data_IF_638667796022
#
_entry.id   IF_638667796022
#
_cell.length_a   1.000
_cell.length_b   1.000
_cell.length_c   1.000
_cell.angle_alpha   90.00
_cell.angle_beta   90.00
_cell.angle_gamma   90.00
#
_symmetry.space_group_name_H-M   'P 1'
#
loop_
_entity.id
_entity.type
_entity.pdbx_description
1 polymer ?
#
# COMPACT_ATOMS: atom_id res chain seq x y z
N UNK A 1 41.02 -3.43 31.34
CA UNK A 1 40.00 -4.56 31.13
C UNK A 1 38.30 -4.22 31.91
N UNK A 2 37.73 -3.90 31.10
CA UNK A 2 36.13 -3.94 31.26
C UNK A 2 34.96 -4.05 29.59
N UNK A 3 35.00 -5.59 30.03
CA UNK A 3 34.04 -5.79 28.83
C UNK A 3 32.51 -5.33 28.85
N UNK A 4 32.76 -4.72 27.98
CA UNK A 4 31.16 -4.34 27.54
C UNK A 4 30.40 -5.20 26.82
N UNK A 5 29.71 -5.89 27.73
CA UNK A 5 28.21 -6.72 27.50
C UNK A 5 27.61 -6.63 26.25
N UNK A 6 27.59 -6.99 24.54
CA UNK A 6 26.50 -6.83 23.83
C UNK A 6 25.11 -7.40 24.56
N UNK A 7 24.26 -6.42 24.85
CA UNK A 7 23.05 -6.58 25.01
C UNK A 7 22.36 -6.97 23.21
N UNK A 8 21.65 -8.65 23.34
CA UNK A 8 21.19 -9.19 22.55
C UNK A 8 19.65 -8.67 22.70
N UNK A 9 19.08 -7.97 21.94
CA UNK A 9 17.71 -7.80 22.47
C UNK A 9 16.81 -8.84 21.98
N UNK A 10 16.20 -9.39 23.06
CA UNK A 10 15.39 -10.52 22.74
C UNK A 10 14.60 -10.33 21.77
N UNK A 11 14.54 -11.58 20.91
CA UNK A 11 13.94 -12.04 19.55
C UNK A 11 12.28 -12.21 20.37
N UNK A 12 11.09 -11.21 19.47
CA UNK A 12 9.48 -11.24 19.60
C UNK A 12 9.31 -12.83 19.79
N UNK A 13 9.27 -13.24 21.10
CA UNK A 13 8.51 -14.05 20.99
C UNK A 13 7.05 -14.82 20.44
N UNK A 14 6.67 -15.15 19.34
CA UNK A 14 5.33 -16.20 18.71
C UNK A 14 4.64 -16.91 19.73
N UNK A 15 3.49 -16.79 20.37
CA UNK A 15 2.96 -17.22 21.07
C UNK A 15 2.51 -18.95 20.73
N UNK A 16 3.43 -19.72 21.04
CA UNK A 16 3.57 -21.12 20.21
C UNK A 16 2.57 -22.42 21.75
N UNK A 17 1.85 -21.59 22.23
CA UNK A 17 1.27 -22.36 23.83
C UNK A 17 -0.16 -22.48 23.22
N UNK A 18 -0.86 -21.78 22.25
CA UNK A 18 -2.32 -22.02 21.67
C UNK A 18 -2.13 -22.53 20.54
N UNK A 19 -3.29 -22.67 19.80
CA UNK A 19 -3.37 -23.35 18.42
C UNK A 19 -3.61 -21.62 17.78
N UNK A 20 -2.95 -21.32 16.31
CA UNK A 20 -3.33 -20.30 15.80
C UNK A 20 -4.76 -20.33 14.85
N UNK A 21 -5.69 -21.03 14.58
CA UNK A 21 -6.50 -21.35 14.01
C UNK A 21 -7.69 -21.17 15.35
N UNK A 22 -8.00 -22.41 16.08
CA UNK A 22 -8.94 -22.54 16.91
C UNK A 22 -8.91 -21.62 18.38
N UNK A 23 -7.14 -21.53 18.85
CA UNK A 23 -7.04 -20.38 20.21
C UNK A 23 -7.44 -22.13 21.04
N UNK A 24 -7.66 -23.04 21.27
CA UNK A 24 -7.23 -24.01 22.30
C UNK A 24 -5.77 -24.41 22.38
N UNK A 25 -5.62 -24.60 23.98
CA UNK A 25 -4.35 -24.81 24.32
C UNK A 25 -3.89 -26.54 24.84
N UNK A 26 -4.26 -26.72 24.07
CA UNK A 26 -3.74 -28.35 24.33
C UNK A 26 -2.26 -28.76 24.47
N UNK A 27 -2.10 -29.74 25.25
CA UNK A 27 -0.76 -29.88 25.80
C UNK A 27 0.27 -30.48 24.16
N UNK A 28 -0.10 -30.97 23.45
CA UNK A 28 0.79 -31.25 21.92
C UNK A 28 0.56 -30.57 21.30
N UNK A 29 0.92 -29.19 20.34
CA UNK A 29 0.99 -28.28 19.65
C UNK A 29 1.77 -29.11 18.83
N UNK A 30 1.25 -29.09 17.56
CA UNK A 30 2.30 -29.20 16.15
C UNK A 30 2.68 -27.40 15.64
N UNK A 31 3.74 -27.24 15.86
CA UNK A 31 4.24 -26.23 14.97
C UNK A 31 4.48 -26.76 13.75
N UNK A 32 4.33 -25.35 12.56
CA UNK A 32 4.83 -25.37 11.04
C UNK A 32 6.18 -25.72 10.78
N UNK A 33 6.22 -26.61 10.19
CA UNK A 33 7.57 -26.80 9.85
C UNK A 33 8.15 -25.99 9.34
N UNK A 34 7.82 -25.21 8.22
CA UNK A 34 8.49 -24.22 7.68
C UNK A 34 8.91 -23.15 8.73
N UNK A 35 8.42 -22.22 9.16
CA UNK A 35 8.68 -21.08 9.87
C UNK A 35 8.63 -21.13 11.43
N UNK A 36 8.14 -22.10 12.09
CA UNK A 36 7.86 -22.73 13.49
C UNK A 36 8.05 -21.51 14.08
N UNK A 37 6.78 -20.44 13.61
CA UNK A 37 6.37 -19.35 14.34
C UNK A 37 5.08 -19.24 14.93
N UNK A 38 4.08 -20.25 14.12
CA UNK A 38 2.70 -20.71 14.36
C UNK A 38 2.88 -22.44 15.18
N UNK A 39 1.48 -22.31 16.25
CA UNK A 39 1.39 -23.49 16.70
C UNK A 39 -0.26 -24.14 15.88
N UNK A 40 -0.24 -25.48 15.77
CA UNK A 40 -1.90 -25.98 15.47
C UNK A 40 -1.91 -27.44 16.35
N UNK A 41 -3.31 -27.43 17.01
CA UNK A 41 -3.78 -28.52 17.56
C UNK A 41 -3.65 -29.90 16.56
N UNK A 42 -4.00 -29.76 15.11
CA UNK A 42 -3.92 -31.25 14.45
C UNK A 42 -3.59 -30.09 12.58
N UNK A 43 -3.51 -31.59 11.81
CA UNK A 43 -3.17 -30.55 10.47
C UNK A 43 -4.12 -30.29 9.70
N UNK A 44 -5.71 -30.25 10.46
CA UNK A 44 -7.14 -30.07 10.22
C UNK A 44 -6.68 -28.13 10.50
N UNK A 45 -6.35 -27.42 11.43
CA UNK A 45 -6.28 -26.41 12.08
C UNK A 45 -5.24 -25.70 11.26
N UNK A 46 -3.99 -26.69 10.78
CA UNK A 46 -3.34 -26.20 9.99
C UNK A 46 -3.60 -25.89 8.73
N UNK A 47 -4.44 -26.73 7.98
CA UNK A 47 -5.20 -26.63 6.73
C UNK A 47 -6.69 -25.96 6.49
N UNK A 48 -7.12 -25.63 7.34
CA UNK A 48 -7.89 -24.79 7.56
C UNK A 48 -7.46 -22.72 8.08
N UNK A 49 -6.23 -22.81 8.47
CA UNK A 49 -5.31 -21.39 8.57
C UNK A 49 -4.51 -21.33 7.67
N UNK A 50 -4.62 -21.85 6.29
CA UNK A 50 -3.50 -22.24 5.35
C UNK A 50 -3.35 -20.68 4.66
N UNK A 51 -4.61 -20.25 4.07
CA UNK A 51 -5.27 -19.24 3.44
C UNK A 51 -4.51 -18.02 4.05
N UNK A 52 -4.56 -17.51 5.36
CA UNK A 52 -3.90 -16.35 6.23
C UNK A 52 -2.78 -16.44 6.19
N UNK A 53 -2.16 -18.24 6.34
CA UNK A 53 -0.46 -18.16 7.09
C UNK A 53 0.45 -18.55 5.67
N UNK A 54 0.07 -18.99 4.74
CA UNK A 54 0.43 -19.04 3.62
C UNK A 54 1.46 -17.70 3.36
N UNK A 55 1.20 -16.38 3.13
CA UNK A 55 1.86 -15.26 2.97
C UNK A 55 3.22 -15.30 4.15
N UNK A 56 2.13 -15.31 5.10
CA UNK A 56 3.53 -14.92 6.64
C UNK A 56 4.30 -15.84 6.15
N UNK A 57 4.26 -16.95 5.94
CA UNK A 57 5.09 -18.04 6.46
C UNK A 57 6.48 -17.80 6.15
N UNK A 58 6.92 -17.53 4.44
CA UNK A 58 8.47 -17.22 4.79
C UNK A 58 9.11 -16.33 5.26
N UNK A 59 8.05 -15.26 5.25
CA UNK A 59 8.36 -13.76 6.03
C UNK A 59 9.09 -14.02 7.78
N UNK A 60 7.73 -15.12 8.22
CA UNK A 60 7.95 -15.46 9.50
C UNK A 60 9.48 -16.63 9.56
N UNK A 61 9.45 -17.31 8.81
CA UNK A 61 10.63 -18.16 8.63
C UNK A 61 12.11 -17.52 8.38
N UNK A 62 11.92 -16.33 7.50
CA UNK A 62 13.03 -15.54 7.66
C UNK A 62 13.33 -14.32 9.29
N UNK A 63 12.87 -14.99 10.21
CA UNK A 63 12.75 -14.53 11.63
C UNK A 63 12.20 -13.16 11.86
N UNK A 64 11.35 -12.94 10.85
CA UNK A 64 10.16 -11.73 11.16
C UNK A 64 9.10 -12.01 12.37
N UNK A 65 8.58 -11.14 13.13
CA UNK A 65 7.15 -11.15 14.05
C UNK A 65 6.27 -11.16 13.03
N UNK A 66 5.07 -11.76 14.07
CA UNK A 66 3.34 -11.73 13.27
C UNK A 66 3.16 -10.32 12.88
N UNK A 67 3.23 -9.43 13.80
CA UNK A 67 3.43 -7.87 13.18
C UNK A 67 3.96 -7.62 12.14
N UNK A 68 5.56 -7.78 12.27
CA UNK A 68 6.53 -7.15 10.82
C UNK A 68 5.99 -7.85 9.55
N UNK A 69 5.55 -9.22 9.92
CA UNK A 69 5.39 -9.83 8.77
C UNK A 69 4.00 -10.04 8.27
N UNK A 70 2.53 -9.04 8.84
CA UNK A 70 1.16 -8.49 8.70
C UNK A 70 1.60 -7.16 7.98
N UNK A 71 2.11 -6.34 8.36
CA UNK A 71 2.64 -4.99 8.20
C UNK A 71 3.39 -5.18 6.41
N UNK A 72 4.41 -6.02 6.52
CA UNK A 72 4.86 -6.31 5.13
C UNK A 72 4.01 -6.83 3.84
N UNK A 73 3.05 -7.02 4.56
CA UNK A 73 1.94 -8.07 3.40
C UNK A 73 1.23 -6.81 2.44
N UNK A 74 0.94 -6.91 1.06
CA UNK A 74 -0.37 -6.17 0.52
C UNK A 74 -1.47 -6.22 1.79
N UNK A 75 -2.18 -5.02 1.26
CA UNK A 75 -3.49 -5.30 1.58
C UNK A 75 -4.38 -5.85 0.63
N UNK A 76 -5.60 -6.65 1.39
CA UNK A 76 -6.15 -7.81 1.08
C UNK A 76 -7.48 -7.19 0.10
N UNK A 77 -7.73 -6.61 -1.14
CA UNK A 77 -8.58 -5.51 -1.37
C UNK A 77 -10.42 -5.85 -1.34
N UNK A 78 -10.20 -7.36 -1.18
CA UNK A 78 -11.38 -7.68 -0.62
C UNK A 78 -12.14 -7.34 1.25
N UNK A 79 -11.22 -7.03 1.87
CA UNK A 79 -11.14 -6.29 3.00
C UNK A 79 -10.85 -5.26 3.50
N UNK A 80 -9.91 -4.79 2.94
CA UNK A 80 -9.42 -3.53 3.22
C UNK A 80 -10.32 -1.90 2.40
N UNK A 81 -10.52 -1.03 3.29
CA UNK A 81 -11.03 -0.50 2.95
C UNK A 81 -10.04 1.25 2.44
N UNK A 82 -10.42 1.84 0.89
CA UNK A 82 -9.60 3.10 0.84
C UNK A 82 -9.23 3.73 1.86
N UNK A 83 -9.56 4.29 2.73
CA UNK A 83 -8.40 4.75 3.72
C UNK A 83 -7.16 3.99 4.30
N UNK A 84 -7.35 3.03 4.28
CA UNK A 84 -5.99 1.94 4.64
C UNK A 84 -5.46 2.10 3.91
N UNK A 85 -5.75 1.74 2.23
CA UNK A 85 -4.44 2.53 0.81
C UNK A 85 -3.42 3.37 1.30
N UNK A 86 -4.39 4.82 1.71
CA UNK A 86 -3.85 5.68 1.66
C UNK A 86 -2.67 6.10 3.32
N UNK A 87 -3.56 5.04 4.44
CA UNK A 87 -2.49 5.05 5.47
C UNK A 87 -1.11 4.44 4.86
N UNK A 88 -1.31 3.12 3.97
CA UNK A 88 -0.39 2.48 4.02
C UNK A 88 0.79 2.81 2.71
N UNK A 89 0.60 3.89 1.92
CA UNK A 89 1.53 4.00 1.29
C UNK A 89 2.26 5.43 2.34
N UNK A 90 1.39 6.56 3.13
CA UNK A 90 1.94 7.43 3.66
C UNK A 90 2.46 6.63 4.91
N UNK A 91 2.84 5.30 5.41
CA UNK A 91 4.32 4.35 6.17
C UNK A 91 4.91 3.84 5.40
N UNK A 92 4.73 4.04 4.20
CA UNK A 92 6.11 3.44 3.47
C UNK A 92 7.35 4.83 4.09
N UNK A 93 8.66 4.17 3.96
CA UNK A 93 9.97 4.64 4.53
C UNK A 93 10.70 5.01 2.95
N UNK A 94 10.98 6.01 3.20
CA UNK A 94 11.51 6.75 2.12
C UNK A 94 13.33 6.47 2.37
N UNK A 95 13.67 5.80 1.14
CA UNK A 95 14.87 5.06 0.98
C UNK A 95 16.14 6.27 1.22
N UNK A 96 17.05 6.45 1.97
CA UNK A 96 18.01 7.15 2.21
C UNK A 96 18.92 6.82 1.28
N UNK A 97 18.77 6.48 -0.11
CA UNK A 97 19.53 6.10 -1.06
C UNK A 97 19.21 6.65 -2.12
N UNK A 98 17.79 7.16 -1.81
CA UNK A 98 17.00 7.64 -3.13
C UNK A 98 17.94 8.65 -3.30
N UNK A 99 17.63 9.30 -5.27
CA UNK A 99 18.17 10.13 -5.90
C UNK A 99 17.17 11.42 -5.96
N UNK A 100 17.42 12.60 -5.97
CA UNK A 100 17.01 13.91 -5.79
C UNK A 100 15.51 13.52 -6.84
N UNK A 101 15.93 12.98 -7.86
CA UNK A 101 14.93 12.84 -9.44
C UNK A 101 13.64 11.69 -8.49
N UNK A 102 14.04 10.53 -7.88
CA UNK A 102 13.09 10.06 -7.47
C UNK A 102 12.42 10.35 -6.34
N UNK A 103 13.12 11.32 -5.35
CA UNK A 103 12.61 11.66 -4.48
C UNK A 103 11.56 12.88 -4.67
N UNK A 104 11.68 13.89 -5.71
CA UNK A 104 10.75 14.74 -6.55
C UNK A 104 9.63 14.06 -6.64
N UNK A 105 9.36 12.90 -7.13
CA UNK A 105 8.51 11.99 -7.81
C UNK A 105 7.63 11.40 -6.74
N UNK A 106 8.09 11.00 -5.99
CA UNK A 106 8.09 9.97 -5.05
C UNK A 106 7.00 11.17 -4.26
N UNK A 107 7.73 11.89 -3.60
CA UNK A 107 7.42 12.64 -2.19
C UNK A 107 5.78 13.66 -3.03
N UNK A 108 6.18 14.03 -4.58
CA UNK A 108 5.09 14.81 -4.85
C UNK A 108 3.75 13.80 -4.82
N UNK A 109 4.05 12.53 -5.62
CA UNK A 109 2.98 11.41 -5.42
C UNK A 109 2.15 11.40 -4.12
N UNK A 110 2.96 11.00 -3.06
CA UNK A 110 2.57 10.69 -1.67
C UNK A 110 2.01 11.73 -1.56
N UNK A 111 2.47 13.34 -1.80
CA UNK A 111 1.67 14.32 -1.10
C UNK A 111 0.14 14.75 -2.04
N UNK A 112 -0.10 14.30 -2.82
CA UNK A 112 -0.93 14.16 -3.64
C UNK A 112 -2.14 12.87 -3.19
N UNK A 113 -1.54 12.08 -3.51
CA UNK A 113 -2.66 10.82 -2.51
C UNK A 113 -2.81 11.31 -1.40
N UNK A 114 -2.39 11.66 0.04
CA UNK A 114 -2.69 12.14 0.95
C UNK A 114 -3.81 12.97 0.89
N UNK A 115 -3.41 14.76 0.17
CA UNK A 115 -4.40 15.24 0.18
C UNK A 115 -5.82 14.92 -0.72
N UNK A 116 -5.74 14.10 -1.73
CA UNK A 116 -7.08 13.45 -2.16
C UNK A 116 -7.59 12.89 -1.27
N UNK A 117 -6.79 11.73 -0.90
CA UNK A 117 -7.47 10.52 0.54
C UNK A 117 -8.26 11.56 1.58
N UNK A 118 -7.75 12.71 2.01
CA UNK A 118 -7.98 13.39 2.55
C UNK A 118 -9.18 14.60 2.27
N UNK A 119 -9.44 14.56 1.33
CA UNK A 119 -10.76 15.53 0.84
C UNK A 119 -12.23 14.88 0.53
N UNK A 120 -13.10 16.20 0.87
CA UNK A 120 -14.50 15.69 1.20
C UNK A 120 -15.11 14.60 0.56
N UNK A 121 -14.54 14.98 -1.41
CA UNK A 121 -15.21 14.17 -2.13
C UNK A 121 -14.79 12.72 -2.32
N UNK A 122 -13.67 12.80 -1.34
CA UNK A 122 -12.97 10.53 -1.40
C UNK A 122 -13.78 10.07 0.03
N UNK A 123 -14.76 11.12 1.41
CA UNK A 123 -14.97 10.62 2.33
C UNK A 123 -16.01 9.46 2.32
N UNK A 124 -16.86 9.35 1.38
CA UNK A 124 -17.58 7.99 1.19
C UNK A 124 -16.82 6.87 0.48
N UNK A 125 -16.26 6.85 -0.43
CA UNK A 125 -15.75 6.23 -0.64
C UNK A 125 -14.32 5.30 -0.07
N UNK A 126 -14.06 6.18 0.71
CA UNK A 126 -12.64 5.86 1.64
C UNK A 126 -13.39 4.72 2.81
N UNK A 127 -14.44 4.79 2.87
CA UNK A 127 -15.14 3.47 3.88
C UNK A 127 -15.49 1.92 2.61
N UNK A 128 -15.51 2.25 2.07
CA UNK A 128 -15.75 0.87 0.97
C UNK A 128 -14.52 0.33 0.91
N UNK A 129 -14.71 -1.40 0.54
CA UNK A 129 -13.50 -1.98 0.41
C UNK A 129 -13.08 -1.42 -1.17
N UNK A 130 -11.52 -1.51 -1.28
CA UNK A 130 -11.23 -1.52 -2.72
C UNK A 130 -11.92 -2.13 -4.48
N UNK A 131 -12.04 -3.42 -3.51
CA UNK A 131 -12.77 -4.28 -5.17
C UNK A 131 -14.13 -3.73 -4.97
N UNK A 132 -14.81 -3.41 -4.50
CA UNK A 132 -16.37 -2.85 -4.22
C UNK A 132 -16.64 -1.57 -5.04
N UNK A 133 -16.96 -1.59 -6.08
CA UNK A 133 -17.90 -0.41 -7.00
C UNK A 133 -17.50 0.83 -6.32
N UNK A 134 -16.90 2.26 -6.54
CA UNK A 134 -17.03 3.77 -5.85
C UNK A 134 -18.36 3.73 -6.05
N UNK A 135 -18.42 4.03 -5.07
CA UNK A 135 -19.96 5.04 -4.60
C UNK A 135 -20.23 6.07 -5.13
N UNK A 136 -19.36 6.82 -5.28
CA UNK A 136 -19.05 8.16 -6.06
C UNK A 136 -17.68 8.17 -6.49
N UNK A 137 -18.01 8.11 -8.27
CA UNK A 137 -17.41 7.92 -9.60
C UNK A 137 -16.79 9.25 -9.73
N UNK A 138 -16.80 10.14 -8.77
CA UNK A 138 -16.32 11.52 -9.22
C UNK A 138 -14.38 11.71 -9.19
N UNK A 139 -14.44 13.03 -9.84
CA UNK A 139 -12.95 13.77 -10.06
C UNK A 139 -12.17 13.19 -9.02
N UNK A 140 -12.49 13.69 -7.70
CA UNK A 140 -11.35 13.07 -6.58
C UNK A 140 -10.93 12.10 -6.86
N UNK A 141 -11.72 11.23 -6.53
CA UNK A 141 -11.83 9.21 -6.60
C UNK A 141 -11.07 9.20 -7.45
N UNK A 142 -11.53 9.78 -8.74
CA UNK A 142 -10.59 9.13 -10.20
C UNK A 142 -9.12 9.34 -9.76
N UNK A 143 -8.86 10.78 -9.17
CA UNK A 143 -7.22 11.37 -9.51
C UNK A 143 -6.49 10.63 -8.09
N UNK A 144 -7.68 10.10 -7.08
CA UNK A 144 -7.00 9.49 -5.82
C UNK A 144 -6.10 8.39 -6.36
N UNK A 145 -7.55 7.17 -7.38
CA UNK A 145 -7.07 5.94 -7.47
C UNK A 145 -5.82 6.20 -8.82
N UNK A 146 -5.76 7.16 -9.30
CA UNK A 146 -4.96 6.91 -10.82
C UNK A 146 -3.28 7.72 -9.95
N UNK A 147 -3.32 8.33 -8.97
CA UNK A 147 -1.94 8.68 -7.71
C UNK A 147 -1.33 7.13 -7.54
N UNK A 148 -2.87 6.35 -6.88
CA UNK A 148 -2.12 5.72 -6.31
C UNK A 148 -1.73 4.68 -6.85
N UNK A 149 -2.18 3.87 -8.07
CA UNK A 149 -1.60 3.16 -8.98
C UNK A 149 -0.22 3.97 -9.40
N UNK A 150 0.18 5.28 -9.67
CA UNK A 150 1.29 5.54 -10.12
C UNK A 150 2.29 5.06 -9.43
N UNK A 151 1.73 5.71 -8.04
CA UNK A 151 2.99 4.90 -7.13
C UNK A 151 3.37 3.53 -6.86
N UNK A 152 2.59 2.57 -7.63
CA UNK A 152 3.20 1.12 -7.44
C UNK A 152 4.03 1.43 -8.90
N UNK A 153 4.16 2.03 -9.57
CA UNK A 153 5.05 1.65 -10.58
C UNK A 153 6.24 2.34 -10.17
N UNK A 154 6.85 3.52 -9.69
CA UNK A 154 7.89 4.11 -8.87
C UNK A 154 8.36 3.59 -7.75
N UNK A 155 7.66 2.51 -7.01
CA UNK A 155 8.05 1.62 -6.11
C UNK A 155 8.63 0.15 -6.80
N UNK A 156 8.69 0.30 -8.20
CA UNK A 156 9.39 -0.56 -8.73
C UNK A 156 10.47 0.15 -9.60
N UNK A 157 10.90 1.29 -9.50
CA UNK A 157 12.29 1.90 -9.90
C UNK A 157 13.37 1.86 -8.88
N UNK A 158 14.35 1.18 -8.80
CA UNK A 158 15.54 1.61 -7.93
C UNK A 158 15.68 2.97 -7.50
N UNK A 159 15.26 2.99 -6.11
CA UNK A 159 15.39 4.53 -5.54
C UNK A 159 16.87 5.33 -6.02
N UNK A 160 17.67 5.30 -6.05
CA UNK A 160 19.31 5.35 -6.90
C UNK A 160 19.18 6.03 -7.90
N UNK A 161 18.28 5.37 -9.12
CA UNK A 161 18.01 5.33 -10.54
C UNK A 161 19.54 4.75 -11.31
N UNK A 162 20.27 4.26 -10.51
CA UNK A 162 21.41 3.29 -11.18
C UNK A 162 21.53 1.99 -11.16
N UNK A 163 22.16 1.83 -12.46
CA UNK A 163 22.46 -0.17 -12.94
C UNK A 163 20.44 -0.67 -13.44
N UNK A 164 19.96 0.45 -13.77
CA UNK A 164 18.90 0.18 -14.29
C UNK A 164 18.07 -0.95 -15.42
N UNK A 165 17.05 -1.85 -15.06
CA UNK A 165 17.22 -2.72 -16.08
C UNK A 165 16.56 -2.15 -17.08
N UNK A 166 16.00 -2.78 -17.98
CA UNK A 166 14.99 -2.76 -19.08
C UNK A 166 13.57 -2.16 -18.53
N UNK A 167 13.23 -3.31 -17.55
CA UNK A 167 11.71 -3.36 -16.66
C UNK A 167 11.65 -2.17 -15.77
N UNK A 168 12.86 -1.39 -15.00
CA UNK A 168 12.64 -0.01 -14.54
C UNK A 168 12.46 1.01 -15.34
N UNK A 169 13.40 0.99 -16.29
CA UNK A 169 13.57 2.00 -17.41
C UNK A 169 11.87 1.62 -18.23
N UNK A 170 10.91 1.31 -17.77
CA UNK A 170 9.56 1.00 -18.76
C UNK A 170 9.15 1.42 -17.10
N UNK A 171 9.11 0.76 -16.28
CA UNK A 171 8.44 1.67 -14.90
C UNK A 171 8.43 2.94 -14.51
N UNK A 172 9.68 3.40 -15.24
CA UNK A 172 10.08 4.81 -15.20
C UNK A 172 9.68 5.82 -15.78
N UNK A 173 9.31 5.16 -17.21
CA UNK A 173 8.57 6.33 -18.23
C UNK A 173 7.03 6.33 -17.91
N UNK A 174 6.65 4.97 -17.57
CA UNK A 174 5.21 5.41 -16.96
C UNK A 174 4.91 5.95 -16.14
N UNK A 175 5.73 5.87 -14.51
CA UNK A 175 5.82 6.85 -13.96
C UNK A 175 6.08 8.17 -14.18
N UNK A 176 6.62 8.76 -14.95
CA UNK A 176 6.67 10.06 -15.56
C UNK A 176 5.08 10.38 -16.51
N UNK A 177 4.79 9.48 -17.67
CA UNK A 177 3.72 9.73 -18.24
C UNK A 177 2.47 9.93 -17.42
N UNK A 178 2.30 9.39 -16.77
CA UNK A 178 1.20 8.92 -15.72
C UNK A 178 1.02 10.56 -14.64
N UNK A 179 2.20 10.79 -14.32
CA UNK A 179 2.48 11.95 -13.41
C UNK A 179 2.20 12.67 -14.18
N UNK A 180 2.30 13.26 -15.74
CA UNK A 180 2.54 14.27 -16.51
C UNK A 180 0.62 14.55 -16.80
N UNK A 181 0.22 12.60 -17.31
CA UNK A 181 -1.19 13.08 -17.29
C UNK A 181 -2.44 13.80 -15.57
N UNK A 182 -1.59 12.91 -14.69
CA UNK A 182 -2.30 13.41 -13.86
C UNK A 182 -1.74 14.99 -13.37
N UNK A 183 -1.11 15.48 -13.35
CA UNK A 183 -0.96 16.81 -13.04
C UNK A 183 -1.51 18.04 -14.02
N UNK A 184 -1.96 17.83 -15.60
CA UNK A 184 -2.23 17.80 -16.64
C UNK A 184 -4.03 17.96 -15.89
N UNK A 185 -4.61 16.55 -15.76
CA UNK A 185 -6.31 16.62 -15.53
C UNK A 185 -6.67 17.10 -14.50
N UNK A 186 -5.50 17.28 -12.74
CA UNK A 186 -5.88 18.16 -11.94
C UNK A 186 -6.10 19.59 -12.11
N UNK A 187 -5.27 19.70 -13.52
CA UNK A 187 -4.73 21.55 -13.64
C UNK A 187 -5.95 21.90 -14.68
N UNK A 188 -6.75 20.77 -15.25
CA UNK A 188 -7.69 21.29 -16.45
C UNK A 188 -8.73 20.61 -16.27
N UNK A 189 -9.81 20.88 -14.95
CA UNK A 189 -10.94 20.41 -14.28
C UNK A 189 -12.02 19.80 -15.72
N UNK A 190 -12.44 20.88 -16.61
CA UNK A 190 -13.07 20.23 -17.83
C UNK A 190 -12.41 18.57 -18.51
N UNK A 191 -11.38 18.78 -18.88
CA UNK A 191 -10.88 17.91 -19.36
C UNK A 191 -10.41 16.14 -18.81
N UNK A 192 -10.45 16.15 -16.84
CA UNK A 192 -10.76 15.55 -16.15
C UNK A 192 -12.08 14.99 -15.68
N UNK A 193 -13.16 15.76 -16.21
CA UNK A 193 -14.63 15.66 -15.97
C UNK A 193 -14.66 14.90 -16.99
N UNK A 194 -14.91 15.01 -18.41
CA UNK A 194 -14.91 14.63 -19.40
C UNK A 194 -14.37 13.00 -19.43
N UNK A 195 -12.97 12.97 -19.07
CA UNK A 195 -12.75 11.68 -18.97
C UNK A 195 -12.62 10.65 -18.15
N UNK A 196 -13.67 11.37 -17.07
CA UNK A 196 -14.62 10.46 -15.39
C UNK A 196 -15.01 10.20 -16.43
N UNK A 197 -16.53 10.76 -17.05
CA UNK A 197 -18.13 10.38 -17.30
C UNK A 197 -17.95 10.18 -18.68
N UNK A 198 -17.03 10.12 -19.51
CA UNK A 198 -16.96 9.26 -20.90
C UNK A 198 -16.83 7.68 -21.09
N UNK A 199 -16.95 6.73 -19.64
CA UNK A 199 -17.51 5.56 -19.74
C UNK A 199 -18.92 5.18 -18.82
N UNK A 200 -19.54 6.78 -18.11
CA UNK A 200 -20.28 7.21 -17.18
C UNK A 200 -21.50 7.90 -17.45
N UNK A 201 -21.78 8.36 -18.74
CA UNK A 201 -22.14 9.19 -19.35
C UNK A 201 -24.14 9.52 -18.76
N UNK A 202 -24.11 8.77 -18.38
CA UNK A 202 -25.75 8.18 -17.72
C UNK A 202 -26.15 8.68 -16.54
N UNK A 203 -24.34 8.74 -15.70
CA UNK A 203 -24.35 8.66 -14.19
C UNK A 203 -24.07 10.52 -14.07
N UNK A 204 -25.33 11.39 -13.39
CA UNK A 204 -25.60 12.47 -12.92
C UNK A 204 -24.20 12.71 -12.02
N UNK A 205 -23.07 12.66 -12.10
CA UNK A 205 -22.11 12.55 -11.17
C UNK A 205 -21.71 14.24 -10.94
N UNK A 206 -21.66 13.71 -9.40
CA UNK A 206 -21.19 15.51 -8.93
C UNK A 206 -19.89 15.56 -8.70
N UNK A 207 -19.01 16.11 -9.41
CA UNK A 207 -17.51 16.46 -9.19
C UNK A 207 -17.30 17.96 -8.66
N UNK A 208 -16.75 17.40 -7.44
CA UNK A 208 -16.15 18.57 -6.12
C UNK A 208 -14.96 19.10 -6.80
N UNK A 209 -14.66 20.76 -6.28
CA UNK A 209 -13.35 21.45 -6.80
C UNK A 209 -12.38 20.68 -5.92
N UNK A 210 -11.36 21.11 -6.87
CA UNK A 210 -9.71 20.84 -6.64
C UNK A 210 -9.59 21.73 -5.52
N UNK A 211 -8.92 21.43 -4.31
CA UNK A 211 -8.76 22.33 -3.35
C UNK A 211 -7.15 22.89 -3.57
N UNK A 212 -6.85 24.03 -3.03
CA UNK A 212 -6.14 24.80 -3.30
C UNK A 212 -4.35 23.88 -3.23
N UNK A 213 -4.61 23.41 -2.33
CA UNK A 213 -3.45 22.26 -1.91
C UNK A 213 -3.08 21.55 -2.73
N UNK A 214 -4.42 20.59 -3.31
CA UNK A 214 -3.73 20.04 -4.59
C UNK A 214 -3.71 20.34 -5.23
N UNK A 215 -3.82 21.51 -6.17
CA UNK A 215 -3.78 22.24 -6.95
C UNK A 215 -1.58 22.36 -6.80
N UNK A 216 -1.26 23.07 -5.85
CA UNK A 216 -0.77 23.58 -5.81
C UNK A 216 0.74 22.24 -6.05
N UNK A 217 0.44 20.92 -5.39
CA UNK A 217 1.21 20.16 -5.29
C UNK A 217 1.37 19.37 -6.73
N UNK A 218 0.13 19.29 -7.31
CA UNK A 218 0.53 18.97 -9.08
C UNK A 218 0.94 20.68 -10.04
N UNK A 219 1.05 20.96 -9.50
CA UNK A 219 2.22 21.91 -9.70
C UNK A 219 3.54 22.03 -9.79
N UNK A 220 3.78 21.68 -8.05
CA UNK A 220 4.94 21.50 -8.23
C UNK A 220 5.67 20.24 -8.81
N UNK A 221 4.70 19.02 -9.17
CA UNK A 221 5.07 17.80 -10.33
C UNK A 221 5.63 18.33 -11.67
N UNK A 222 5.26 19.73 -12.36
CA UNK A 222 5.47 19.43 -13.25
C UNK A 222 6.92 19.60 -14.01
#
# INVERSE_FOLDING_TARGET
MATSASTAAAAPTHDLTKCTNCSSTPPNLLQCVRCKAVSYCNKDCQRSNWKSHKPLCPLLASGATLEDAREALPLDPDVAIRAQYTARYLQAPVPENASPQWLKYFNGLMKLVRLLGEHEGMARNNTQTFNTPAFEKNNVYFAWDFVGRTLTFISRVPPTMQRMTREDREAWNDTKSRTALITDLILNRQKMIDMVDQPYQHLNTVHPEMGDEVIAAARALR
#
